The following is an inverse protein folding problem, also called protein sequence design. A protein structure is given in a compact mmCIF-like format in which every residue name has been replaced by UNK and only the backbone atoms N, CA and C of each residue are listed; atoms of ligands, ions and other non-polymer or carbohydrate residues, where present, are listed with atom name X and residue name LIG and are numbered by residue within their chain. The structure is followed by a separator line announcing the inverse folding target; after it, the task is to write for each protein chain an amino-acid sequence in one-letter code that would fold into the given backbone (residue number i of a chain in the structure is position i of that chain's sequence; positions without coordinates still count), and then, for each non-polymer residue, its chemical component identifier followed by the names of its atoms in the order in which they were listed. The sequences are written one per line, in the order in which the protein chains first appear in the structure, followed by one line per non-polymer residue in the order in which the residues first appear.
data_IF_904117243162
#
_entry.id   IF_904117243162
#
_cell.length_a   1.000
_cell.length_b   1.000
_cell.length_c   1.000
_cell.angle_alpha   90.00
_cell.angle_beta   90.00
_cell.angle_gamma   90.00
#
_symmetry.space_group_name_H-M   'P 1'
#
loop_
_entity.id
_entity.type
_entity.pdbx_description
1 polymer ?
#
# COMPACT_ATOMS: atom_id res chain seq x y z
N UNK A 1 21.50 17.78 10.42
CA UNK A 1 21.20 17.35 8.90
C UNK A 1 19.65 17.35 9.39
N UNK A 2 19.05 18.61 8.70
CA UNK A 2 17.90 18.73 8.61
C UNK A 2 17.05 17.70 8.73
N UNK A 3 15.99 17.26 9.46
CA UNK A 3 14.94 16.51 9.83
C UNK A 3 14.24 16.49 8.22
N UNK A 4 13.81 15.24 7.71
CA UNK A 4 13.49 14.86 6.65
C UNK A 4 11.44 16.16 6.40
N UNK A 5 11.66 16.49 6.97
CA UNK A 5 10.28 17.17 7.24
C UNK A 5 10.17 18.53 7.27
N UNK A 6 11.00 19.16 7.78
CA UNK A 6 11.38 20.71 7.35
C UNK A 6 10.34 21.48 6.50
N UNK A 7 9.79 20.51 5.60
CA UNK A 7 8.73 21.31 4.50
C UNK A 7 7.65 21.35 5.02
N UNK A 8 7.58 20.32 5.74
CA UNK A 8 5.80 20.19 6.29
C UNK A 8 5.36 21.13 7.39
N UNK A 9 6.45 21.72 8.14
CA UNK A 9 5.79 22.61 8.80
C UNK A 9 5.53 24.62 8.97
N UNK A 10 6.32 24.54 7.16
CA UNK A 10 5.84 25.12 5.90
C UNK A 10 4.85 25.59 5.13
N UNK A 11 4.31 23.95 4.69
CA UNK A 11 3.47 23.70 3.90
C UNK A 11 2.17 23.63 4.18
N UNK A 12 1.44 24.46 3.21
CA UNK A 12 -0.17 24.96 3.52
C UNK A 12 -0.97 24.28 3.05
N UNK A 13 -0.44 23.53 1.85
CA UNK A 13 -1.57 22.77 0.75
C UNK A 13 -0.57 21.50 1.14
N UNK A 14 -0.98 20.63 1.31
CA UNK A 14 -0.63 19.10 1.03
C UNK A 14 -1.45 17.76 0.87
N UNK A 15 -1.21 17.37 -0.61
CA UNK A 15 -1.76 16.19 -0.58
C UNK A 15 -1.04 15.06 -0.02
N UNK A 16 -1.77 13.83 0.36
CA UNK A 16 -1.27 13.01 0.87
C UNK A 16 -1.37 11.54 0.07
N UNK A 17 -0.86 10.88 -0.66
CA UNK A 17 -0.87 9.40 -0.80
C UNK A 17 -0.87 8.13 -0.18
N UNK A 18 -1.42 7.91 0.73
CA UNK A 18 -1.27 6.50 1.11
C UNK A 18 -1.66 5.34 0.39
N UNK A 19 -1.29 4.49 1.00
CA UNK A 19 -1.31 3.23 -0.16
C UNK A 19 -0.14 1.75 0.27
N UNK A 20 -0.66 1.04 -0.24
CA UNK A 20 0.49 -0.21 0.63
C UNK A 20 1.80 0.01 -0.27
N UNK A 21 1.91 0.49 -1.97
CA UNK A 21 2.59 0.13 -2.82
C UNK A 21 3.35 -0.90 -3.16
N UNK A 22 3.07 -1.80 -3.21
CA UNK A 22 3.41 -3.21 -3.13
C UNK A 22 3.44 -4.03 -4.84
N UNK A 23 3.96 -3.56 -5.95
CA UNK A 23 4.63 -2.29 -6.23
C UNK A 23 4.28 -1.14 -6.23
N UNK A 24 4.60 0.09 -6.24
CA UNK A 24 4.40 1.27 -6.61
C UNK A 24 4.40 1.15 -7.99
N UNK A 25 3.72 1.73 -8.97
CA UNK A 25 3.41 1.84 -10.27
C UNK A 25 2.95 3.47 -10.87
N UNK A 26 2.91 3.11 -12.40
CA UNK A 26 2.76 4.05 -13.15
C UNK A 26 1.13 4.56 -12.95
N UNK A 27 0.39 4.00 -12.72
CA UNK A 27 -0.77 4.58 -12.10
C UNK A 27 -1.28 5.17 -10.96
N UNK A 28 -0.34 5.30 -9.98
CA UNK A 28 0.02 5.36 -8.84
C UNK A 28 0.78 6.94 -8.89
N UNK A 29 1.67 7.18 -9.78
CA UNK A 29 2.84 8.67 -10.14
C UNK A 29 1.63 9.44 -11.15
N UNK A 30 0.30 8.81 -11.71
CA UNK A 30 -0.28 9.65 -12.77
C UNK A 30 -1.25 10.30 -11.98
N UNK A 31 -1.99 9.69 -10.88
CA UNK A 31 -2.98 9.94 -9.92
C UNK A 31 -2.43 11.41 -9.55
N UNK A 32 -0.64 10.73 -8.50
CA UNK A 32 -0.29 12.07 -7.82
C UNK A 32 -0.18 13.43 -9.04
N UNK A 33 0.38 13.34 -10.27
CA UNK A 33 0.57 14.06 -11.06
C UNK A 33 -0.84 15.22 -11.62
N UNK A 34 -1.94 14.54 -11.71
CA UNK A 34 -2.92 14.77 -11.66
C UNK A 34 -3.52 15.25 -10.89
N UNK A 35 -3.07 14.95 -9.61
CA UNK A 35 -3.65 15.36 -7.84
C UNK A 35 -3.03 17.47 -8.07
N UNK A 36 -1.64 17.09 -8.17
CA UNK A 36 -0.74 18.18 -8.24
C UNK A 36 -1.46 19.38 -9.49
N UNK A 37 -1.73 18.73 -10.76
CA UNK A 37 -1.94 19.39 -11.73
C UNK A 37 -3.41 20.43 -11.20
N UNK A 38 -4.60 19.54 -10.51
CA UNK A 38 -5.44 20.41 -10.03
C UNK A 38 -6.19 21.20 -9.04
N UNK A 39 -5.53 20.14 -8.19
CA UNK A 39 -5.60 20.44 -6.62
C UNK A 39 -4.23 21.71 -6.44
N UNK A 40 -3.51 21.91 -7.10
CA UNK A 40 -2.38 22.97 -6.97
C UNK A 40 -1.86 22.55 -5.27
N UNK A 41 -1.50 21.17 -5.03
CA UNK A 41 -0.70 21.01 -3.58
C UNK A 41 0.58 21.49 -3.51
N UNK A 42 1.46 22.58 -2.46
CA UNK A 42 3.11 22.25 -2.21
C UNK A 42 3.51 21.32 -2.79
N UNK A 43 2.96 19.69 -1.94
CA UNK A 43 3.63 18.88 -2.36
C UNK A 43 2.44 17.38 -2.02
N UNK A 44 3.05 16.36 -2.64
CA UNK A 44 2.31 15.72 -2.71
C UNK A 44 2.90 14.54 -1.94
N UNK A 45 2.55 13.84 -0.57
CA UNK A 45 3.55 12.80 0.41
C UNK A 45 2.50 11.57 -0.10
N UNK A 46 3.83 10.81 -0.38
CA UNK A 46 3.76 9.16 -0.34
C UNK A 46 3.62 8.82 0.82
N UNK A 47 2.94 8.08 1.21
CA UNK A 47 3.13 7.33 2.90
C UNK A 47 2.66 5.52 2.92
N UNK A 48 3.82 5.20 2.50
CA UNK A 48 3.98 3.46 2.12
C UNK A 48 3.46 3.14 3.68
N UNK A 49 2.17 2.24 3.30
CA UNK A 49 1.71 1.73 4.60
C UNK A 49 2.53 0.93 5.72
N UNK A 50 2.63 0.67 7.00
CA UNK A 50 3.75 -0.05 7.30
C UNK A 50 3.36 -1.23 7.56
N UNK A 51 2.34 -1.57 8.39
CA UNK A 51 1.65 -2.87 8.61
C UNK A 51 0.17 -2.45 8.59
N UNK A 52 -0.25 -2.74 7.31
CA UNK A 52 -1.79 -2.04 6.66
C UNK A 52 -2.87 -3.37 7.50
N UNK A 53 -3.72 -3.16 8.43
CA UNK A 53 -4.54 -4.48 9.14
C UNK A 53 -6.12 -4.80 8.54
N UNK A 54 -6.03 -4.20 6.78
CA UNK A 54 -6.87 -4.42 6.17
C UNK A 54 -6.60 -5.69 5.33
N UNK A 55 -4.80 -6.02 5.02
CA UNK A 55 -4.70 -6.96 4.61
C UNK A 55 -3.66 -7.77 5.09
N UNK A 56 -4.45 -8.33 6.25
CA UNK A 56 -3.46 -9.92 6.38
C UNK A 56 -3.00 -10.23 5.71
N UNK A 57 -1.92 -11.13 5.70
CA UNK A 57 -1.10 -12.42 5.38
C UNK A 57 -1.74 -13.66 4.86
N UNK A 58 -3.05 -13.13 3.64
CA UNK A 58 -3.77 -14.06 3.46
C UNK A 58 -3.10 -15.34 2.62
N UNK A 59 -3.18 -16.66 2.85
CA UNK A 59 -2.54 -17.40 2.69
C UNK A 59 -1.83 -17.61 0.73
N UNK A 60 -0.78 -17.65 0.83
CA UNK A 60 -0.72 -17.31 -0.35
C UNK A 60 -0.09 -15.49 -0.49
N UNK A 61 -0.40 -15.06 -0.03
CA UNK A 61 -0.36 -13.00 -0.63
C UNK A 61 0.64 -13.00 1.08
N UNK A 62 1.95 -13.00 0.11
CA UNK A 62 3.25 -12.01 0.97
C UNK A 62 2.93 -10.73 0.50
N UNK A 63 2.78 -10.06 1.40
CA UNK A 63 3.03 -8.07 1.03
C UNK A 63 5.02 -7.80 1.57
N UNK A 64 5.26 -7.44 0.46
CA UNK A 64 7.07 -6.99 0.56
C UNK A 64 7.29 -6.67 1.91
N UNK A 65 8.08 -6.35 2.37
CA UNK A 65 8.80 -5.59 3.39
C UNK A 65 8.72 -4.17 3.02
N UNK A 66 8.04 -3.37 4.50
CA UNK A 66 8.25 -2.07 4.23
C UNK A 66 9.16 -1.34 3.83
N UNK A 67 10.68 -1.63 4.37
CA UNK A 67 11.60 -1.04 3.68
C UNK A 67 12.04 -1.27 2.34
N UNK A 68 11.60 -2.42 1.46
CA UNK A 68 10.91 -2.58 0.25
C UNK A 68 10.63 -1.78 -0.68
N UNK A 69 9.56 -1.63 0.22
CA UNK A 69 7.80 -1.01 -0.46
C UNK A 69 8.58 0.82 -0.48
N UNK A 70 8.91 1.08 0.96
CA UNK A 70 9.34 2.39 1.21
C UNK A 70 10.86 3.30 -0.51
N UNK A 71 11.39 1.90 -0.55
CA UNK A 71 12.87 2.56 -1.17
C UNK A 71 12.16 2.25 -2.77
N UNK A 72 11.04 1.45 -2.97
CA UNK A 72 10.95 1.47 -4.10
C UNK A 72 9.97 3.16 -4.69
N UNK A 73 9.08 3.37 -3.77
CA UNK A 73 8.38 4.48 -3.86
C UNK A 73 9.62 5.51 -4.10
N UNK A 74 10.59 5.57 -2.95
CA UNK A 74 11.14 6.47 -2.66
C UNK A 74 12.06 6.83 -4.52
N UNK A 75 12.75 5.40 -4.94
CA UNK A 75 13.49 5.68 -6.45
C UNK A 75 12.45 5.88 -6.97
N UNK A 76 10.81 5.94 -7.22
CA UNK A 76 9.85 6.00 -8.26
C UNK A 76 9.60 7.73 -8.24
N UNK A 77 10.04 8.46 -6.99
CA UNK A 77 9.25 9.75 -7.05
C UNK A 77 10.30 10.84 -7.09
N UNK A 78 11.82 10.91 -6.68
CA UNK A 78 12.91 11.48 -6.25
C UNK A 78 12.86 12.64 -7.41
N UNK A 79 12.79 11.95 -8.61
CA UNK A 79 12.95 13.40 -9.51
C UNK A 79 12.24 14.16 -9.74
N UNK A 80 10.65 13.84 -9.32
CA UNK A 80 9.87 14.73 -9.44
C UNK A 80 10.06 15.77 -7.78
N UNK A 81 10.39 17.24 -8.12
CA UNK A 81 10.53 18.07 -6.66
C UNK A 81 8.97 18.34 -5.71
N UNK A 82 8.01 18.67 -6.68
CA UNK A 82 7.01 18.36 -5.55
C UNK A 82 6.47 17.37 -5.06
N UNK A 83 7.03 15.77 -5.60
CA UNK A 83 7.02 14.33 -4.59
C UNK A 83 7.79 14.66 -3.15
N UNK A 84 7.68 13.79 -2.13
CA UNK A 84 7.85 13.35 -1.13
C UNK A 84 7.49 12.33 -0.54
N UNK A 85 8.06 11.34 0.11
CA UNK A 85 8.24 9.97 0.46
C UNK A 85 8.37 9.86 2.26
N UNK A 86 7.28 9.51 3.12
CA UNK A 86 7.43 9.56 4.68
C UNK A 86 7.75 8.27 5.25
N UNK A 87 8.52 7.74 6.03
CA UNK A 87 8.34 6.59 6.62
C UNK A 87 7.41 6.42 7.86
N UNK A 88 6.56 7.23 8.23
CA UNK A 88 6.05 7.62 9.40
C UNK A 88 5.32 6.49 10.20
N UNK A 89 4.45 5.47 8.33
CA UNK A 89 3.75 4.45 8.93
C UNK A 89 4.46 3.09 8.98
N UNK A 90 5.82 3.11 8.13
CA UNK A 90 7.14 2.00 8.56
C UNK A 90 7.79 1.98 9.79
N UNK A 91 8.13 3.22 9.80
CA UNK A 91 8.46 3.27 11.62
C UNK A 91 7.70 3.01 13.06
N UNK A 92 6.73 3.15 12.47
CA UNK A 92 5.24 3.10 13.92
C UNK A 92 5.15 1.55 14.11
N UNK A 93 4.94 1.42 15.37
CA UNK A 93 5.21 -0.02 15.74
C UNK A 93 3.83 -0.33 15.76
N UNK A 94 2.86 -1.41 15.34
CA UNK A 94 1.96 -2.34 15.22
C UNK A 94 0.88 -2.11 13.99
N UNK A 95 -0.10 -1.53 14.15
CA UNK A 95 -1.60 -1.29 12.78
C UNK A 95 -0.97 0.31 12.45
N UNK A 96 -0.99 0.32 11.33
CA UNK A 96 -0.93 1.67 10.65
C UNK A 96 -2.21 1.64 10.18
N UNK A 97 -2.97 2.99 10.89
CA UNK A 97 -4.63 3.83 10.63
C UNK A 97 -4.03 4.79 10.14
N UNK A 98 -4.58 4.86 9.45
CA UNK A 98 -4.53 6.38 8.56
C UNK A 98 -5.47 7.34 9.37
N UNK A 99 -5.86 7.33 10.28
CA UNK A 99 -6.25 8.51 11.24
C UNK A 99 -5.31 9.06 11.92
N UNK A 100 -4.49 8.04 12.48
CA UNK A 100 -2.88 8.65 13.03
C UNK A 100 -2.22 8.98 12.49
N UNK A 101 -1.69 8.96 11.07
CA UNK A 101 -1.08 9.45 10.18
C UNK A 101 -1.39 11.28 10.13
N UNK A 102 -2.57 11.21 10.20
CA UNK A 102 -3.55 12.29 9.43
C UNK A 102 -3.25 13.25 10.78
N UNK A 103 -3.32 13.41 12.21
CA UNK A 103 -3.33 13.65 13.19
C UNK A 103 -1.76 14.18 13.44
N UNK A 104 -1.00 13.10 12.86
CA UNK A 104 0.27 13.36 13.24
C UNK A 104 0.99 14.76 12.02
N UNK A 105 0.23 14.56 10.89
CA UNK A 105 0.71 15.44 10.29
C UNK A 105 -0.01 16.60 10.31
N UNK A 106 -1.25 16.93 11.25
CA UNK A 106 -1.91 18.21 11.47
C UNK A 106 -1.29 18.16 12.65
N UNK A 107 -0.37 17.87 13.23
CA UNK A 107 0.58 18.31 14.39
C UNK A 107 1.64 19.21 14.01
N UNK A 108 2.35 18.48 12.80
CA UNK A 108 3.38 18.87 11.76
C UNK A 108 3.36 20.15 10.97
N UNK A 109 2.38 19.75 10.38
CA UNK A 109 1.83 21.15 9.42
C UNK A 109 0.84 22.61 10.28
N UNK A 110 1.21 23.94 9.26
CA UNK A 110 0.84 24.79 10.13
C UNK A 110 -0.64 24.56 10.63
N UNK A 111 -1.24 25.47 11.36
CA UNK A 111 -2.68 25.28 11.82
C UNK A 111 -3.89 25.31 10.83
N UNK A 112 -3.53 26.19 10.13
CA UNK A 112 -4.39 26.60 8.83
C UNK A 112 -4.01 25.68 7.27
N UNK A 113 -3.23 24.39 7.35
CA UNK A 113 -2.84 23.95 6.56
C UNK A 113 -4.17 23.15 6.07
N UNK A 114 -4.16 23.44 4.37
CA UNK A 114 -5.26 22.38 3.87
C UNK A 114 -4.22 21.11 3.29
N UNK A 115 -4.80 19.83 3.98
CA UNK A 115 -4.44 18.33 3.85
C UNK A 115 -5.50 17.90 2.85
N UNK A 116 -5.10 17.34 2.00
CA UNK A 116 -6.02 16.51 0.92
C UNK A 116 -5.60 15.36 0.67
N UNK A 117 -6.43 14.46 1.60
CA UNK A 117 -5.97 12.47 1.69
C UNK A 117 -6.71 11.92 0.14
N UNK A 118 -5.85 11.43 -0.50
CA UNK A 118 -6.22 10.81 -1.85
C UNK A 118 -6.44 9.18 -1.66
N UNK A 119 -7.41 9.25 -2.36
CA UNK A 119 -8.39 7.80 -1.79
C UNK A 119 -9.13 7.24 -3.33
N UNK A 120 -9.25 5.97 -3.54
CA UNK A 120 -9.78 5.26 -4.52
C UNK A 120 -11.00 5.50 -4.07
N UNK A 121 -12.26 5.74 -5.35
CA UNK A 121 -14.04 5.62 -5.13
C UNK A 121 -14.42 4.74 -4.41
N UNK A 122 -13.66 3.38 -4.80
CA UNK A 122 -14.40 2.23 -3.87
C UNK A 122 -13.39 1.78 -2.03
N UNK A 123 -12.05 2.73 -2.34
CA UNK A 123 -12.07 2.61 -0.12
C UNK A 123 -12.81 3.94 0.06
N UNK A 124 -13.39 5.08 -0.47
CA UNK A 124 -14.28 5.82 0.46
C UNK A 124 -15.71 5.36 0.43
N UNK A 125 -15.99 4.37 -0.37
CA UNK A 125 -17.52 3.73 -0.13
C UNK A 125 -17.14 3.10 1.07
N UNK A 126 -16.07 2.55 1.55
CA UNK A 126 -16.19 1.71 2.97
C UNK A 126 -15.27 2.58 3.75
N UNK A 127 -15.51 3.66 3.65
CA UNK A 127 -14.50 5.06 5.05
C UNK A 127 -15.08 4.87 6.09
N UNK A 128 -16.41 4.54 6.37
CA UNK A 128 -17.12 3.97 7.72
C UNK A 128 -16.48 3.36 8.34
N UNK A 129 -15.96 2.00 7.50
CA UNK A 129 -15.53 1.09 8.38
C UNK A 129 -14.11 1.38 9.22
N UNK A 130 -13.04 1.77 8.55
CA UNK A 130 -12.10 2.65 9.24
C UNK A 130 -12.26 2.43 10.28
N UNK A 131 -10.96 2.31 11.24
CA UNK A 131 -10.53 3.13 12.37
C UNK A 131 -10.82 4.37 12.40
N UNK A 132 -11.03 4.63 13.58
CA UNK A 132 -11.85 6.35 13.58
C UNK A 132 -12.15 7.29 12.78
N UNK A 133 -13.24 6.55 11.62
CA UNK A 133 -13.63 7.16 10.16
C UNK A 133 -14.41 8.57 10.96
N UNK A 134 -14.98 8.75 11.99
CA UNK A 134 -15.33 10.13 12.04
C UNK A 134 -14.59 11.31 12.62
N UNK A 135 -13.41 10.74 13.38
CA UNK A 135 -11.85 11.59 13.51
C UNK A 135 -11.43 12.26 12.18
N UNK A 136 -11.69 10.99 11.43
CA UNK A 136 -10.84 10.87 10.03
C UNK A 136 -11.15 11.72 8.81
N UNK A 137 -12.48 11.89 8.98
CA UNK A 137 -13.56 12.41 8.01
C UNK A 137 -13.05 14.35 8.12
N UNK A 138 -12.59 15.11 9.45
CA UNK A 138 -12.95 16.16 9.91
C UNK A 138 -10.97 16.12 9.49
N UNK A 139 -10.25 15.23 9.66
CA UNK A 139 -9.11 15.81 9.99
C UNK A 139 -8.37 16.16 8.24
N UNK A 140 -9.08 15.99 7.46
CA UNK A 140 -8.45 16.43 5.77
C UNK A 140 -10.05 16.47 4.84
N UNK A 141 -9.40 17.44 3.91
CA UNK A 141 -10.04 16.97 2.63
C UNK A 141 -10.05 16.00 1.70
N UNK A 142 -11.16 15.04 1.26
CA UNK A 142 -10.98 14.12 0.23
C UNK A 142 -10.67 14.11 -1.01
N UNK A 143 -10.20 13.81 -2.07
CA UNK A 143 -9.89 13.23 -3.15
C UNK A 143 -10.14 12.26 -3.62
N UNK A 144 -11.27 11.69 -4.20
CA UNK A 144 -12.29 10.83 -4.29
C UNK A 144 -11.76 10.63 -5.80
N UNK A 145 -11.02 9.59 -5.85
CA UNK A 145 -10.10 9.27 -7.46
C UNK A 145 -11.19 8.37 -7.71
N UNK A 146 -11.97 8.27 -9.18
CA UNK A 146 -12.79 7.13 -9.58
C UNK A 146 -11.94 7.02 -11.22
N UNK A 147 -12.59 5.49 -11.86
CA UNK A 147 -12.17 5.59 -13.14
C UNK A 147 -13.39 5.43 -13.89
N UNK A 148 -12.98 5.67 -15.24
CA UNK A 148 -14.39 5.69 -15.88
C UNK A 148 -14.90 4.95 -15.87
N UNK A 149 -16.59 4.79 -15.88
CA UNK A 149 -17.50 3.46 -15.43
C UNK A 149 -17.63 3.50 -14.19
N UNK A 150 -17.29 3.93 -13.03
CA UNK A 150 -17.79 4.03 -12.01
C UNK A 150 -18.73 5.17 -11.51
N UNK A 151 -19.55 4.72 -10.51
CA UNK A 151 -20.94 4.59 -10.61
C UNK A 151 -20.77 5.22 -8.99
N UNK A 152 -20.95 6.10 -8.33
CA UNK A 152 -21.02 6.73 -6.97
C UNK A 152 -22.45 6.52 -6.41
N UNK A 153 -22.42 6.21 -5.27
CA UNK A 153 -23.62 6.18 -4.25
C UNK A 153 -23.88 7.79 -3.74
N UNK A 154 -24.58 8.74 -4.48
CA UNK A 154 -24.86 9.87 -3.82
C UNK A 154 -25.42 9.87 -3.02
N UNK A 155 -26.13 8.85 -2.51
CA UNK A 155 -26.85 9.21 -0.84
C UNK A 155 -25.82 8.80 0.11
N UNK A 156 -24.57 7.79 -0.06
CA UNK A 156 -23.55 7.49 0.49
C UNK A 156 -22.75 8.98 0.84
N UNK A 157 -22.34 10.00 -0.47
CA UNK A 157 -21.69 10.73 -0.33
C UNK A 157 -22.27 12.00 0.29
N UNK A 158 -23.69 12.14 -0.02
CA UNK A 158 -24.12 12.95 1.12
C UNK A 158 -23.97 12.97 2.55
N UNK A 159 -24.45 11.76 3.08
CA UNK A 159 -24.11 11.06 4.14
C UNK A 159 -22.80 11.46 4.83
N UNK A 160 -21.72 11.31 4.55
CA UNK A 160 -20.67 11.57 4.54
C UNK A 160 -20.67 13.32 4.44
N UNK A 161 -20.83 14.02 3.83
CA UNK A 161 -21.16 15.58 4.29
C UNK A 161 -22.18 16.17 5.06
N UNK A 162 -23.28 15.39 5.34
CA UNK A 162 -24.32 15.98 5.89
C UNK A 162 -24.25 15.74 7.35
N UNK A 163 -23.64 14.34 7.43
CA UNK A 163 -23.78 13.62 8.93
C UNK A 163 -22.40 13.83 9.31
N UNK A 164 -20.87 13.83 8.96
CA UNK A 164 -19.79 13.95 9.58
C UNK A 164 -19.07 14.94 8.93
N UNK A 165 -19.90 16.33 8.50
CA UNK A 165 -18.85 17.41 8.15
C UNK A 165 -17.87 16.62 7.00
N UNK A 166 -17.63 16.25 6.07
CA UNK A 166 -16.51 15.58 5.41
C UNK A 166 -16.57 16.73 4.30
N UNK A 167 -15.56 16.78 3.80
CA UNK A 167 -15.60 17.89 2.57
C UNK A 167 -14.76 16.97 0.98
N UNK A 168 -15.50 16.76 0.30
CA UNK A 168 -15.36 15.44 -0.52
C UNK A 168 -14.83 16.33 -2.07
N UNK A 169 -14.12 15.99 -2.69
CA UNK A 169 -13.72 16.53 -4.24
C UNK A 169 -13.65 15.11 -4.85
N UNK A 170 -14.81 14.96 -5.77
CA UNK A 170 -14.97 13.66 -6.62
C UNK A 170 -14.11 14.41 -8.38
N UNK A 171 -13.17 13.22 -8.69
CA UNK A 171 -11.99 13.37 -9.46
C UNK A 171 -11.70 12.76 -10.23
N UNK A 172 -12.11 12.66 -11.46
CA UNK A 172 -11.85 11.46 -12.42
C UNK A 172 -10.21 11.51 -12.71
N UNK A 173 -9.75 10.29 -12.23
CA UNK A 173 -8.48 10.06 -12.30
C UNK A 173 -7.98 9.62 -13.62
N UNK A 174 -7.20 9.37 -14.16
CA UNK A 174 -6.21 9.01 -15.08
C UNK A 174 -6.45 7.86 -15.63
N UNK A 175 -6.78 7.44 -17.21
CA UNK A 175 -7.09 6.09 -17.67
C UNK A 175 -5.86 5.48 -17.75
N UNK A 176 -5.55 4.74 -16.66
CA UNK A 176 -4.46 3.39 -16.50
C UNK A 176 -5.24 2.56 -15.47
N UNK A 177 -5.34 1.41 -16.17
CA UNK A 177 -5.51 0.03 -15.88
C UNK A 177 -4.23 -0.55 -15.29
N UNK A 178 -3.68 -0.14 -13.75
CA UNK A 178 -2.28 -0.86 -13.98
C UNK A 178 -2.75 -1.06 -12.34
N UNK A 179 -2.96 -2.31 -12.18
CA UNK A 179 -2.64 -3.27 -10.25
C UNK A 179 -1.70 -3.58 -10.24
N UNK A 180 -1.41 -3.55 -8.82
CA UNK A 180 -0.71 -3.64 -8.08
C UNK A 180 -0.13 -5.97 -8.34
N UNK A 181 -1.33 -5.70 -8.50
CA UNK A 181 -1.64 -7.36 -8.03
C UNK A 181 -0.88 -8.04 -9.51
N UNK A 182 -1.84 -7.70 -10.29
CA UNK A 182 -1.06 -8.38 -11.85
C UNK A 182 0.20 -7.65 -12.19
N UNK A 183 0.72 -6.73 -11.93
CA UNK A 183 1.41 -6.16 -11.54
C UNK A 183 2.78 -7.08 -10.94
N UNK A 184 2.78 -8.13 -9.73
CA UNK A 184 3.48 -9.07 -9.01
C UNK A 184 3.16 -9.97 -9.67
N UNK A 185 1.91 -10.51 -10.34
CA UNK A 185 1.72 -11.64 -11.00
C UNK A 185 2.90 -12.05 -12.64
N UNK A 186 2.96 -10.76 -13.04
CA UNK A 186 4.12 -10.66 -13.97
C UNK A 186 5.39 -10.85 -13.60
N UNK A 187 5.67 -10.15 -12.85
CA UNK A 187 7.16 -10.06 -12.16
C UNK A 187 7.30 -11.53 -11.82
N UNK A 188 6.28 -11.98 -11.30
CA UNK A 188 6.63 -13.29 -10.82
C UNK A 188 6.91 -14.62 -11.91
N UNK A 189 6.51 -14.39 -12.92
CA UNK A 189 6.54 -14.68 -14.29
C UNK A 189 8.03 -14.38 -15.05
N UNK A 190 8.57 -13.27 -14.74
CA UNK A 190 9.92 -12.87 -15.06
C UNK A 190 9.58 -12.37 -16.05
N UNK A 191 8.01 -11.53 -16.49
CA UNK A 191 7.61 -10.88 -17.44
C UNK A 191 8.36 -9.23 -17.47
N UNK A 192 8.57 -8.82 -17.99
CA UNK A 192 8.70 -7.12 -18.34
C UNK A 192 7.88 -6.13 -17.48
N UNK A 193 8.06 -5.67 -16.88
CA UNK A 193 6.85 -4.35 -16.49
C UNK A 193 7.20 -3.36 -16.81
N UNK A 194 7.53 -3.27 -18.26
CA UNK A 194 8.23 -2.13 -19.08
C UNK A 194 7.12 -1.08 -19.34
N UNK A 195 6.97 0.01 -18.68
CA UNK A 195 5.74 0.95 -18.83
C UNK A 195 4.28 0.86 -18.05
N UNK A 196 4.45 -0.11 -16.94
CA UNK A 196 3.51 -0.35 -15.50
C UNK A 196 3.98 -0.01 -14.53
N UNK A 197 5.48 0.25 -14.63
CA UNK A 197 6.09 1.21 -13.15
C UNK A 197 7.51 1.66 -13.42
N UNK A 198 7.57 2.44 -12.54
CA UNK A 198 8.62 3.03 -12.99
C UNK A 198 10.31 2.24 -13.04
N UNK A 199 11.10 2.57 -13.89
CA UNK A 199 12.06 2.10 -13.99
C UNK A 199 13.41 2.02 -13.07
N UNK A 200 13.36 2.75 -12.06
CA UNK A 200 13.95 2.62 -10.69
C UNK A 200 13.38 1.84 -9.79
N UNK A 201 12.23 1.34 -9.50
CA UNK A 201 11.34 0.49 -8.93
C UNK A 201 11.41 -0.58 -9.63
N UNK A 202 11.74 -0.85 -11.01
CA UNK A 202 11.74 -2.34 -11.37
C UNK A 202 13.43 -2.37 -11.27
N UNK A 203 14.44 -1.94 -11.52
CA UNK A 203 15.54 -1.82 -11.32
C UNK A 203 15.55 -2.33 -10.03
N UNK A 204 15.55 -1.67 -9.08
CA UNK A 204 15.49 -2.09 -7.32
C UNK A 204 14.62 -3.58 -7.15
N UNK A 205 13.40 -3.63 -7.66
CA UNK A 205 12.72 -4.68 -7.41
C UNK A 205 13.78 -6.10 -8.14
N UNK A 206 14.31 -5.93 -9.21
CA UNK A 206 14.51 -7.09 -9.88
C UNK A 206 16.23 -7.11 -9.02
N UNK A 207 16.98 -6.13 -8.36
CA UNK A 207 18.05 -5.84 -7.78
C UNK A 207 17.96 -7.05 -6.31
N UNK A 208 16.77 -6.82 -5.53
CA UNK A 208 16.95 -7.17 -4.35
C UNK A 208 15.75 -8.93 -4.76
N UNK A 209 15.55 -9.12 -6.14
CA UNK A 209 14.35 -10.71 -6.41
C UNK A 209 13.49 -10.47 -5.75
N UNK A 210 12.47 -9.27 -5.86
CA UNK A 210 11.28 -9.03 -4.89
C UNK A 210 10.43 -9.66 -6.15
N UNK A 211 9.40 -10.00 -5.92
CA UNK A 211 8.36 -10.71 -7.06
C UNK A 211 8.73 -12.33 -7.61
N UNK A 212 9.88 -12.23 -7.48
CA UNK A 212 10.05 -13.69 -8.07
C UNK A 212 9.65 -15.04 -7.26
N UNK A 213 8.77 -15.85 -8.43
CA UNK A 213 8.31 -17.02 -7.82
C UNK A 213 9.38 -17.49 -7.02
N UNK A 214 9.38 -17.62 -5.84
CA UNK A 214 10.49 -18.18 -4.97
C UNK A 214 10.13 -20.06 -5.74
N UNK A 215 10.88 -20.53 -6.14
CA UNK A 215 11.06 -21.82 -6.76
C UNK A 215 10.60 -22.65 -5.61
N UNK A 216 9.02 -22.98 -6.13
CA UNK A 216 8.08 -23.99 -5.35
C UNK A 216 8.78 -24.25 -4.61
N UNK A 217 9.28 -24.71 -3.25
CA UNK A 217 10.19 -25.38 -2.52
C UNK A 217 10.87 -26.32 -3.58
N UNK A 218 11.99 -26.21 -3.72
CA UNK A 218 12.38 -27.68 -4.59
C UNK A 218 12.25 -28.29 -3.45
N UNK A 219 12.09 -29.87 -3.70
CA UNK A 219 11.81 -31.13 -2.95
C UNK A 219 13.16 -30.97 -1.98
N UNK A 220 14.60 -30.68 -2.59
CA UNK A 220 15.65 -30.69 -1.83
C UNK A 220 15.52 -29.73 -0.98
N UNK A 221 14.68 -28.60 -0.90
CA UNK A 221 14.62 -27.22 0.02
C UNK A 221 13.75 -27.50 1.20
N UNK A 222 12.66 -28.68 1.11
CA UNK A 222 12.01 -29.40 1.84
C UNK A 222 12.49 -30.04 2.97
N UNK A 223 13.07 -30.59 2.21
CA UNK A 223 14.12 -32.06 3.08
C UNK A 223 15.04 -31.07 3.44
N UNK A 224 15.91 -29.77 3.22
CA UNK A 224 17.22 -29.38 3.70
C UNK A 224 15.77 -28.39 5.01
N UNK A 225 14.83 -28.08 5.18
CA UNK A 225 13.92 -27.40 6.16
C UNK A 225 13.45 -28.26 7.46
N UNK A 226 13.23 -29.56 6.22
CA UNK A 226 12.67 -30.68 6.93
C UNK A 226 13.89 -30.88 8.22
N UNK A 227 14.98 -31.13 7.67
CA UNK A 227 16.30 -32.28 8.84
C UNK A 227 16.71 -30.67 9.72
N UNK A 228 16.19 -29.37 9.47
CA UNK A 228 17.09 -28.68 9.93
C UNK A 228 15.65 -28.47 11.28
N UNK A 229 14.48 -28.58 10.96
CA UNK A 229 13.67 -28.50 11.98
C UNK A 229 13.21 -29.69 12.93
N UNK A 230 13.96 -30.79 12.59
CA UNK A 230 14.33 -32.18 12.81
C UNK A 230 15.29 -32.07 14.47
N UNK A 231 16.18 -31.16 13.89
CA UNK A 231 17.23 -30.65 14.85
C UNK A 231 16.95 -30.02 15.44
N UNK A 232 15.91 -28.90 15.49
CA UNK A 232 15.61 -27.29 16.34
C UNK A 232 14.15 -28.08 17.03
N UNK A 233 13.38 -29.36 16.93
CA UNK A 233 12.38 -29.20 17.38
C UNK A 233 12.30 -30.59 18.12
N UNK A 234 11.74 -30.74 19.46
CA UNK A 234 11.09 -32.14 20.07
C UNK A 234 10.48 -33.18 18.95
N UNK A 235 11.01 -34.22 19.00
CA UNK A 235 9.95 -35.34 18.31
C UNK A 235 9.16 -34.99 17.95
N UNK A 236 8.20 -35.09 18.84
CA UNK A 236 6.37 -35.20 19.24
C UNK A 236 6.31 -33.45 18.60
N UNK A 237 6.70 -32.31 19.01
CA UNK A 237 6.50 -31.48 17.71
C UNK A 237 6.97 -31.27 16.68
N UNK A 238 8.34 -32.11 16.48
CA UNK A 238 8.42 -31.91 14.84
C UNK A 238 7.43 -33.40 14.15
N UNK A 239 6.66 -33.97 14.64
CA UNK A 239 5.39 -35.15 14.28
C UNK A 239 4.53 -34.32 14.11
N UNK A 240 3.99 -33.23 14.59
CA UNK A 240 2.72 -32.48 14.67
C UNK A 240 3.12 -31.30 13.63
N UNK A 241 3.97 -30.99 13.64
CA UNK A 241 4.63 -29.72 12.67
C UNK A 241 4.32 -30.71 10.89
N UNK A 242 4.81 -31.42 10.77
CA UNK A 242 5.05 -32.52 10.04
C UNK A 242 3.31 -33.10 9.62
N UNK A 243 2.76 -33.12 9.83
CA UNK A 243 1.82 -34.00 9.77
C UNK A 243 0.71 -32.68 9.51
N UNK A 244 0.87 -31.49 10.39
CA UNK A 244 -0.23 -30.53 9.46
C UNK A 244 0.00 -30.10 8.44
N UNK A 245 1.19 -30.31 7.54
CA UNK A 245 2.21 -29.87 6.25
C UNK A 245 1.15 -31.20 5.79
N UNK A 246 1.64 -32.15 5.87
CA UNK A 246 0.66 -33.21 5.21
C UNK A 246 -0.83 -33.39 5.01
N UNK A 247 -1.42 -32.91 5.85
CA UNK A 247 -2.87 -32.51 5.77
C UNK A 247 -3.08 -30.92 4.81
N UNK A 248 -2.48 -30.25 4.98
CA UNK A 248 -2.51 -29.13 3.85
C UNK A 248 -2.39 -29.29 2.85
N UNK A 249 -1.00 -29.91 2.29
CA UNK A 249 -1.40 -30.79 0.80
C UNK A 249 -2.24 -31.83 0.39
N UNK A 250 -2.52 -32.42 0.95
CA UNK A 250 -4.09 -32.89 1.15
C UNK A 250 -5.17 -32.41 0.55
N UNK A 251 -5.45 -31.11 1.37
CA UNK A 251 -6.84 -30.46 0.84
C UNK A 251 -6.15 -29.59 -0.23
N UNK A 252 -4.98 -29.32 -0.44
CA UNK A 252 -4.64 -28.60 -1.74
C UNK A 252 -5.21 -29.10 -3.04
N UNK A 253 -4.74 -30.52 -2.67
CA UNK A 253 -4.84 -31.23 -3.73
C UNK A 253 -6.56 -31.50 -4.10
N UNK A 254 -7.04 -32.21 -2.99
CA UNK A 254 -8.68 -32.13 -3.09
C UNK A 254 -9.27 -31.34 -3.38
N UNK A 255 -9.01 -29.90 -3.29
CA UNK A 255 -9.83 -28.37 -3.64
C UNK A 255 -9.17 -28.03 -4.70
N UNK A 256 -8.01 -28.12 -5.05
CA UNK A 256 -7.29 -27.68 -6.30
C UNK A 256 -6.74 -26.02 -6.67
N UNK A 257 -6.81 -26.06 -5.36
CA UNK A 257 -5.85 -25.32 -4.62
C UNK A 257 -3.62 -24.87 -5.88
N UNK A 258 -3.65 -23.78 -6.24
CA UNK A 258 -2.99 -24.33 -6.72
C UNK A 258 -1.24 -24.49 -5.72
N UNK A 259 -0.37 -25.86 -6.10
CA UNK A 259 0.71 -26.08 -5.87
C UNK A 259 1.53 -24.65 -5.30
#
# INVERSE_FOLDING_TARGET
MPTKHDFLEKCKRLAVMGGTFDPIHNGHIAVAEAVLTEFRPQRVLFVPGGNPPHKPDAPGRHVSDGEHRFQMTLASVCENPAFDVSRMEIDRKGPSYTVDTLEMLREICPPNAKIFFVIGADALAEILTWNGAERLLKLCEFIAVYRSGYEFCDAHINNLRQKYGAVIHIFQGPALEISSTELRDKLARGEPARGLMPKAAADYAARHELYKQGDALSPAHFDAVRDELGLLLSKQRFRHTLGTVIAAEELAQRFGACE
#
